data_IF_803056517642
#
_entry.id   IF_803056517642
#
_cell.length_a   1.000
_cell.length_b   1.000
_cell.length_c   1.000
_cell.angle_alpha   90.00
_cell.angle_beta   90.00
_cell.angle_gamma   90.00
#
_symmetry.space_group_name_H-M   'P 1'
#
loop_
_entity.id
_entity.type
_entity.pdbx_description
1 polymer ?
#
# COMPACT_ATOMS: atom_id res chain seq x y z
N UNK A 1 -11.22 -37.24 24.65
CA UNK A 1 -12.04 -36.41 23.90
C UNK A 1 -12.55 -37.15 22.45
N UNK A 2 -13.42 -37.24 22.08
CA UNK A 2 -14.25 -37.69 21.11
C UNK A 2 -14.54 -36.52 20.17
N UNK A 3 -13.36 -36.01 19.55
CA UNK A 3 -14.04 -34.70 18.23
C UNK A 3 -15.06 -35.53 17.43
N UNK A 4 -16.16 -34.78 17.62
CA UNK A 4 -17.23 -34.51 16.31
C UNK A 4 -16.90 -34.54 14.90
N UNK A 5 -17.36 -34.89 13.90
CA UNK A 5 -17.19 -34.88 12.72
C UNK A 5 -17.69 -33.14 12.52
N UNK A 6 -18.18 -32.96 13.10
CA UNK A 6 -18.76 -31.46 13.28
C UNK A 6 -17.46 -30.07 13.45
N UNK A 7 -17.01 -30.71 14.97
CA UNK A 7 -15.59 -29.79 15.02
C UNK A 7 -14.74 -29.89 14.40
N UNK A 8 -15.05 -30.76 13.46
CA UNK A 8 -13.55 -31.24 12.70
C UNK A 8 -13.74 -29.76 11.27
N UNK A 9 -14.99 -30.36 10.53
CA UNK A 9 -15.76 -29.99 9.52
C UNK A 9 -15.53 -27.71 9.85
N UNK A 10 -16.11 -27.28 10.89
CA UNK A 10 -15.60 -26.07 11.26
C UNK A 10 -14.44 -25.78 11.59
N UNK A 11 -13.57 -26.75 12.36
CA UNK A 11 -12.04 -25.77 12.27
C UNK A 11 -11.57 -26.35 10.92
N UNK A 12 -11.42 -26.85 9.93
CA UNK A 12 -11.45 -26.89 8.01
C UNK A 12 -11.89 -25.51 7.73
N UNK A 13 -13.32 -25.12 7.86
CA UNK A 13 -13.61 -24.49 7.32
C UNK A 13 -13.00 -22.69 7.99
N UNK A 14 -12.86 -22.67 8.85
CA UNK A 14 -12.57 -21.42 9.67
C UNK A 14 -10.68 -21.42 9.46
N UNK A 15 -10.12 -22.34 9.02
CA UNK A 15 -8.81 -22.44 8.46
C UNK A 15 -8.74 -21.52 7.26
N UNK A 16 -9.69 -22.80 6.62
CA UNK A 16 -9.81 -21.94 4.67
C UNK A 16 -10.04 -20.83 4.91
N UNK A 17 -10.89 -19.87 5.34
CA UNK A 17 -11.75 -18.73 5.30
C UNK A 17 -10.54 -17.25 5.92
N UNK A 18 -9.68 -17.96 6.63
CA UNK A 18 -8.36 -17.68 7.25
C UNK A 18 -7.09 -17.54 6.40
N UNK A 19 -6.84 -18.53 5.79
CA UNK A 19 -6.33 -18.76 4.23
C UNK A 19 -6.60 -17.29 3.17
N UNK A 20 -7.44 -17.78 2.80
CA UNK A 20 -8.54 -16.88 1.91
C UNK A 20 -8.29 -15.33 2.00
N UNK A 21 -8.58 -14.56 3.15
CA UNK A 21 -8.47 -13.74 3.93
C UNK A 21 -7.45 -13.15 3.56
N UNK A 22 -6.00 -13.97 4.19
CA UNK A 22 -4.42 -13.33 4.48
C UNK A 22 -4.05 -13.53 3.17
N UNK A 23 -4.57 -14.48 1.45
CA UNK A 23 -4.01 -13.79 0.29
C UNK A 23 -4.34 -12.75 -0.26
N UNK A 24 -5.49 -12.23 0.25
CA UNK A 24 -6.23 -10.95 -0.54
C UNK A 24 -5.99 -9.70 0.23
N UNK A 25 -5.10 -10.09 1.67
CA UNK A 25 -4.45 -8.56 2.13
C UNK A 25 -3.29 -8.30 1.63
N UNK A 26 -3.63 -7.62 0.23
CA UNK A 26 -2.42 -7.05 -0.43
C UNK A 26 -2.20 -6.28 0.18
N UNK A 27 -0.41 -5.60 1.37
CA UNK A 27 -0.51 -4.31 1.78
C UNK A 27 -0.60 -3.18 0.73
N UNK A 28 -1.38 -2.56 1.00
CA UNK A 28 -1.10 -1.29 0.29
C UNK A 28 -0.13 -0.83 0.81
N UNK A 29 0.98 -0.99 0.66
CA UNK A 29 2.20 -0.60 1.19
C UNK A 29 2.86 1.02 0.07
N UNK A 30 2.58 1.70 0.86
CA UNK A 30 2.68 3.02 0.10
C UNK A 30 3.99 3.35 0.07
N UNK A 31 4.94 2.67 -0.97
CA UNK A 31 6.14 3.23 -0.72
C UNK A 31 6.29 4.33 -1.13
N UNK A 32 6.98 5.36 0.23
CA UNK A 32 7.37 6.62 -0.11
C UNK A 32 8.70 6.96 -0.55
N UNK A 33 9.30 7.02 -2.27
CA UNK A 33 9.99 8.05 -2.47
C UNK A 33 10.30 9.09 -2.23
N UNK A 34 11.29 9.36 -1.42
CA UNK A 34 11.85 10.31 -0.64
C UNK A 34 12.71 10.82 -2.03
N UNK A 35 12.51 11.90 -2.95
CA UNK A 35 13.28 12.81 -3.51
C UNK A 35 12.97 14.29 -3.51
N UNK A 36 14.15 14.48 -2.57
CA UNK A 36 14.25 15.66 -2.08
C UNK A 36 14.41 16.74 -3.52
N UNK A 37 13.32 17.35 -3.96
CA UNK A 37 13.18 18.34 -5.22
C UNK A 37 12.16 19.30 -3.86
N UNK A 38 13.11 20.05 -4.56
CA UNK A 38 12.22 22.16 -3.81
C UNK A 38 11.40 22.37 -5.09
N UNK A 39 9.94 21.98 -3.97
CA UNK A 39 8.81 22.62 -4.67
C UNK A 39 7.92 23.82 -4.25
N UNK A 40 6.89 24.45 -5.10
CA UNK A 40 6.73 25.50 -4.29
C UNK A 40 4.96 25.39 -4.29
N UNK A 41 4.49 24.30 -4.77
CA UNK A 41 3.19 23.60 -4.52
C UNK A 41 2.85 22.37 -4.12
N UNK A 42 1.75 21.88 -4.51
CA UNK A 42 1.77 20.61 -4.24
C UNK A 42 1.28 20.52 -5.60
N UNK A 43 0.73 21.08 -6.22
CA UNK A 43 0.51 20.98 -7.91
C UNK A 43 1.82 21.07 -8.75
N UNK A 44 3.01 21.31 -8.29
CA UNK A 44 3.96 21.41 -9.20
C UNK A 44 4.44 20.25 -8.95
N UNK A 45 5.02 19.34 -7.40
CA UNK A 45 5.49 18.06 -6.97
C UNK A 45 4.17 17.40 -7.29
N UNK A 46 3.19 17.13 -7.69
CA UNK A 46 2.44 16.30 -8.28
C UNK A 46 2.72 16.57 -10.12
N UNK A 47 3.01 16.92 -10.66
CA UNK A 47 3.26 17.12 -12.35
C UNK A 47 4.75 16.40 -12.21
N UNK A 48 5.50 16.84 -11.17
CA UNK A 48 7.06 15.56 -10.91
C UNK A 48 6.86 14.60 -10.96
N UNK A 49 6.06 13.84 -9.75
CA UNK A 49 5.59 12.48 -9.36
C UNK A 49 4.97 11.84 -10.51
N UNK A 50 4.04 12.70 -11.06
CA UNK A 50 3.66 11.68 -12.63
C UNK A 50 4.49 11.63 -13.80
N UNK A 51 5.17 12.53 -13.60
CA UNK A 51 6.50 12.29 -14.71
C UNK A 51 7.44 11.32 -14.56
N UNK A 52 7.38 10.97 -13.06
CA UNK A 52 8.02 9.75 -12.55
C UNK A 52 7.18 7.94 -12.41
N UNK A 53 5.77 8.13 -12.94
CA UNK A 53 5.15 7.40 -12.87
C UNK A 53 4.40 7.05 -11.32
N UNK A 54 4.36 7.71 -10.89
CA UNK A 54 4.23 7.97 -9.21
C UNK A 54 2.76 8.59 -9.01
N UNK A 55 2.25 7.82 -8.46
CA UNK A 55 0.57 8.54 -7.97
C UNK A 55 0.45 9.78 -7.51
N UNK A 56 0.93 10.08 -6.47
CA UNK A 56 0.78 11.18 -5.32
C UNK A 56 1.85 12.03 -5.11
N UNK A 57 1.70 13.46 -5.25
CA UNK A 57 2.92 14.36 -5.43
C UNK A 57 2.44 15.09 -3.62
N UNK A 58 3.12 15.41 -2.92
CA UNK A 58 2.86 16.71 -1.77
C UNK A 58 4.01 17.55 -1.41
N UNK A 59 4.09 18.49 -1.34
CA UNK A 59 4.89 19.58 -1.07
C UNK A 59 5.18 19.39 0.94
N UNK A 60 5.89 19.56 1.01
CA UNK A 60 5.68 19.41 2.36
C UNK A 60 7.33 20.43 3.53
N UNK A 61 6.68 21.22 4.68
CA UNK A 61 8.00 21.69 5.17
C UNK A 61 8.35 23.54 4.71
N UNK A 62 8.52 24.04 5.30
CA UNK A 62 9.20 25.06 5.24
C UNK A 62 9.99 25.84 4.10
N UNK A 63 10.95 24.46 3.78
CA UNK A 63 12.15 24.38 2.92
C UNK A 63 11.92 23.97 1.14
N UNK A 64 10.33 23.69 1.37
CA UNK A 64 9.47 23.43 0.53
C UNK A 64 10.20 21.68 -0.68
N UNK A 65 10.01 20.47 0.09
CA UNK A 65 10.45 19.26 -0.27
C UNK A 65 9.28 18.80 -0.84
N UNK A 66 9.50 18.58 -2.26
CA UNK A 66 8.85 17.28 -2.34
C UNK A 66 8.28 15.92 -2.58
N UNK A 67 7.32 15.02 -1.56
CA UNK A 67 6.98 13.94 -1.48
C UNK A 67 6.40 13.05 -2.29
N UNK A 68 6.85 12.15 -3.21
CA UNK A 68 6.17 11.35 -4.20
C UNK A 68 5.79 9.98 -3.91
N UNK A 69 4.22 9.51 -4.29
CA UNK A 69 4.45 8.24 -3.21
C UNK A 69 3.84 7.49 -4.78
N UNK A 70 3.96 5.98 -4.18
CA UNK A 70 3.38 5.08 -5.58
C UNK A 70 2.52 4.31 -4.73
N UNK A 71 1.95 3.31 -5.87
CA UNK A 71 1.58 2.19 -5.20
C UNK A 71 2.58 1.11 -5.55
N UNK A 72 2.77 -0.06 -4.11
CA UNK A 72 3.16 -1.10 -5.03
C UNK A 72 3.01 -1.73 -5.59
N UNK A 73 1.60 -1.68 -6.20
CA UNK A 73 1.14 -2.41 -7.31
C UNK A 73 1.41 -2.25 -8.75
N UNK A 74 2.67 -1.04 -8.67
CA UNK A 74 2.66 -0.27 -10.49
C UNK A 74 4.24 -0.87 -10.25
N UNK A 75 4.70 -2.00 -9.47
CA UNK A 75 6.64 -2.09 -9.58
C UNK A 75 5.98 -3.75 -10.62
N UNK A 76 6.57 -3.84 -11.60
CA UNK A 76 6.43 -5.19 -12.41
C UNK A 76 7.96 -6.17 -12.14
#
# INVERSE_FOLDING_TARGET
>A
MKISSNMLLLFVVTVLVAVMSTVMARPEEIQRFRRSQSCKSDRDCQLYCRRLRLVHGECKGHSGECYCYTLASDFP
#
